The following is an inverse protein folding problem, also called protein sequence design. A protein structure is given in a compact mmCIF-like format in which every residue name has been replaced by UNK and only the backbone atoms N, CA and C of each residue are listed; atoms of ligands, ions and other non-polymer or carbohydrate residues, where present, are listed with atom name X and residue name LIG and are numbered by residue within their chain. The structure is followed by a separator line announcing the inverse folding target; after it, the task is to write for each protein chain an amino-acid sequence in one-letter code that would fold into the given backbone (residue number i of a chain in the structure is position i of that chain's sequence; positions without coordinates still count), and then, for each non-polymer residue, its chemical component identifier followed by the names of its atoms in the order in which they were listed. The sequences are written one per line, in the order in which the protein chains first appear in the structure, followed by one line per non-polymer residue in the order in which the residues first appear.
data_IF_004327061383
#
_entry.id   IF_004327061383
#
_cell.length_a   1.000
_cell.length_b   1.000
_cell.length_c   1.000
_cell.angle_alpha   90.00
_cell.angle_beta   90.00
_cell.angle_gamma   90.00
#
_symmetry.space_group_name_H-M   'P 1'
#
loop_
_entity.id
_entity.type
_entity.pdbx_description
1 polymer ?
#
# COMPACT_ATOMS: atom_id res chain seq x y z
N UNK A 1 -14.88 -6.03 -46.84
CA UNK A 1 -14.20 -5.67 -45.58
C UNK A 1 -14.08 -6.40 -44.48
N UNK A 2 -13.08 -7.21 -44.43
CA UNK A 2 -13.00 -8.49 -43.05
C UNK A 2 -12.31 -8.32 -42.16
N UNK A 3 -13.18 -8.36 -41.03
CA UNK A 3 -12.69 -7.99 -40.04
C UNK A 3 -12.05 -9.11 -39.14
N UNK A 4 -10.92 -9.53 -40.01
CA UNK A 4 -9.49 -10.38 -40.32
C UNK A 4 -8.38 -9.63 -40.35
N UNK A 5 -8.28 -8.36 -40.37
CA UNK A 5 -7.02 -7.49 -40.24
C UNK A 5 -6.65 -6.47 -39.04
N UNK A 6 -7.65 -6.53 -38.03
CA UNK A 6 -7.43 -5.65 -37.42
C UNK A 6 -6.88 -5.91 -36.05
N UNK A 7 -6.19 -6.97 -36.19
CA UNK A 7 -5.01 -8.03 -34.78
C UNK A 7 -4.27 -8.57 -35.52
N UNK A 8 -3.25 -7.53 -35.99
CA UNK A 8 -1.99 -7.41 -35.95
C UNK A 8 -1.59 -6.45 -35.18
N UNK A 9 -0.54 -6.44 -34.04
CA UNK A 9 0.02 -6.43 -32.98
C UNK A 9 0.97 -4.72 -33.15
N UNK A 10 0.44 -3.72 -33.67
CA UNK A 10 0.90 -2.41 -34.50
C UNK A 10 1.19 -1.99 -33.63
N UNK A 11 2.42 -1.72 -33.65
CA UNK A 11 3.31 -0.63 -32.99
C UNK A 11 2.68 0.73 -32.87
N UNK A 12 1.87 1.14 -31.83
CA UNK A 12 1.45 2.91 -31.96
C UNK A 12 2.37 3.82 -32.30
N UNK A 13 2.73 4.19 -33.01
CA UNK A 13 3.84 5.31 -33.54
C UNK A 13 3.42 6.78 -32.89
N UNK A 14 2.44 6.77 -32.20
CA UNK A 14 2.00 8.23 -31.63
C UNK A 14 3.03 7.80 -29.98
N UNK A 15 3.06 6.60 -29.34
CA UNK A 15 3.34 6.35 -28.02
C UNK A 15 5.10 6.76 -28.74
N UNK A 16 5.84 6.09 -29.40
CA UNK A 16 6.96 6.08 -29.56
C UNK A 16 7.75 7.62 -29.74
N UNK A 17 6.89 8.80 -30.16
CA UNK A 17 7.46 9.96 -30.13
C UNK A 17 7.36 10.41 -28.93
N UNK A 18 7.63 10.32 -27.55
CA UNK A 18 7.34 11.21 -26.33
C UNK A 18 8.38 11.10 -25.67
N UNK A 19 9.29 10.10 -25.49
CA UNK A 19 9.89 10.10 -24.35
C UNK A 19 11.29 9.52 -25.28
N UNK A 20 12.20 10.35 -25.40
CA UNK A 20 13.61 9.93 -26.01
C UNK A 20 14.33 10.06 -24.42
N UNK A 21 14.93 8.99 -23.83
CA UNK A 21 15.43 8.78 -22.34
C UNK A 21 14.21 8.31 -21.38
N UNK A 22 13.05 7.91 -21.31
CA UNK A 22 12.65 6.99 -20.58
C UNK A 22 13.31 5.68 -20.21
N UNK A 23 14.13 5.44 -19.20
CA UNK A 23 13.99 3.87 -18.71
C UNK A 23 13.27 2.67 -18.77
N UNK A 24 11.77 3.58 -18.43
CA UNK A 24 10.33 2.83 -18.43
C UNK A 24 9.68 2.79 -19.51
N UNK A 25 10.38 3.50 -20.73
CA UNK A 25 9.52 3.32 -22.03
C UNK A 25 9.55 1.71 -22.68
N UNK A 26 8.06 1.71 -22.14
CA UNK A 26 8.24 -0.25 -23.41
C UNK A 26 8.85 -0.40 -24.67
N UNK A 27 9.53 -1.01 -24.70
CA UNK A 27 10.52 -1.15 -26.27
C UNK A 27 9.01 -1.62 -27.03
N UNK A 28 8.47 -0.96 -28.11
CA UNK A 28 8.05 -1.06 -28.98
C UNK A 28 8.09 -2.30 -29.65
N UNK A 29 9.45 -2.76 -30.09
CA UNK A 29 9.74 -3.83 -30.93
C UNK A 29 10.05 -5.36 -30.34
N UNK A 30 9.80 -5.20 -28.83
CA UNK A 30 9.82 -6.18 -27.93
C UNK A 30 8.54 -6.73 -27.96
N UNK A 31 8.23 -7.96 -28.85
CA UNK A 31 6.91 -8.65 -28.63
C UNK A 31 6.44 -8.52 -27.15
N UNK A 32 5.29 -8.63 -27.18
CA UNK A 32 4.44 -8.38 -25.96
C UNK A 32 4.59 -9.97 -25.47
N UNK A 33 5.79 -10.70 -24.99
CA UNK A 33 6.25 -12.09 -24.54
C UNK A 33 6.26 -12.01 -22.67
N UNK A 34 5.25 -11.75 -22.26
CA UNK A 34 4.73 -12.20 -21.16
C UNK A 34 3.28 -12.42 -20.52
N UNK A 35 2.54 -12.92 -21.73
CA UNK A 35 1.39 -13.08 -21.18
C UNK A 35 0.46 -14.18 -21.94
N UNK A 36 0.73 -14.84 -22.83
CA UNK A 36 0.69 -16.35 -23.22
C UNK A 36 0.40 -17.21 -22.02
N UNK A 37 -0.74 -17.49 -20.70
CA UNK A 37 -1.14 -18.21 -20.29
C UNK A 37 0.40 -18.50 -19.22
N UNK A 38 0.95 -17.90 -18.44
CA UNK A 38 1.63 -18.48 -17.58
C UNK A 38 0.81 -19.30 -16.51
N UNK A 39 1.14 -20.68 -17.14
CA UNK A 39 0.75 -21.85 -15.91
C UNK A 39 0.42 -21.40 -14.16
N UNK A 40 1.36 -21.36 -14.16
CA UNK A 40 1.68 -20.29 -12.98
C UNK A 40 0.88 -19.54 -12.30
N UNK A 41 -0.04 -18.76 -12.95
CA UNK A 41 -1.02 -17.77 -12.55
C UNK A 41 -1.90 -19.16 -11.85
N UNK A 42 -2.15 -20.22 -12.24
CA UNK A 42 -3.29 -21.05 -12.48
C UNK A 42 -2.67 -21.23 -10.34
N UNK A 43 -1.64 -21.73 -10.41
CA UNK A 43 -1.32 -22.34 -9.13
C UNK A 43 -1.62 -21.37 -7.59
N UNK A 44 -1.85 -19.93 -8.14
CA UNK A 44 -2.73 -18.76 -7.46
C UNK A 44 -3.72 -18.78 -7.55
N UNK A 45 -4.42 -18.59 -8.56
CA UNK A 45 -5.90 -18.69 -8.68
C UNK A 45 -6.56 -19.95 -8.52
N UNK A 46 -5.97 -20.72 -8.59
CA UNK A 46 -7.26 -22.16 -8.17
C UNK A 46 -7.22 -22.22 -6.69
N UNK A 47 -6.04 -21.86 -5.99
CA UNK A 47 -6.26 -22.30 -4.17
C UNK A 47 -6.80 -21.07 -3.77
N UNK A 48 -6.43 -20.00 -4.61
CA UNK A 48 -7.03 -18.84 -3.89
C UNK A 48 -8.57 -19.11 -3.70
N UNK A 49 -9.28 -19.19 -5.12
CA UNK A 49 -10.57 -19.45 -5.76
C UNK A 49 -11.32 -20.37 -5.02
N UNK A 50 -10.39 -22.08 -4.20
CA UNK A 50 -10.72 -22.99 -3.70
C UNK A 50 -10.99 -21.80 -2.56
N UNK A 51 -10.40 -21.59 -1.76
CA UNK A 51 -10.39 -21.20 -0.41
C UNK A 51 -11.52 -19.69 -0.37
N UNK A 52 -11.64 -19.31 -1.02
CA UNK A 52 -13.08 -18.07 -1.13
C UNK A 52 -14.28 -19.06 -1.51
N UNK A 53 -14.13 -19.86 -2.43
CA UNK A 53 -15.29 -21.23 -2.41
C UNK A 53 -15.63 -21.63 -1.52
N UNK A 54 -14.56 -22.15 -0.08
CA UNK A 54 -14.42 -22.92 0.63
C UNK A 54 -15.04 -21.83 2.15
N UNK A 55 -14.34 -20.32 2.53
CA UNK A 55 -14.80 -20.20 3.49
C UNK A 55 -16.81 -19.23 3.23
N UNK A 56 -16.86 -19.32 1.81
CA UNK A 56 -18.36 -18.82 1.05
C UNK A 56 -19.28 -20.08 1.53
N UNK A 57 -18.59 -21.42 1.53
CA UNK A 57 -19.37 -22.65 1.93
C UNK A 57 -19.50 -22.70 3.19
N UNK A 58 -18.45 -22.14 4.34
CA UNK A 58 -18.81 -22.30 5.78
C UNK A 58 -19.65 -21.34 6.13
N UNK A 59 -19.54 -19.99 5.22
CA UNK A 59 -20.57 -18.58 6.01
C UNK A 59 -21.93 -19.41 5.90
N UNK A 60 -22.13 -19.64 4.74
CA UNK A 60 -23.93 -20.13 4.72
C UNK A 60 -24.25 -21.56 4.76
N UNK A 61 -23.13 -22.69 5.32
CA UNK A 61 -23.56 -23.41 6.35
C UNK A 61 -23.27 -23.34 8.01
N UNK A 62 -22.78 -22.14 7.98
CA UNK A 62 -22.41 -21.84 9.26
C UNK A 62 -24.01 -21.88 10.19
N UNK A 63 -24.91 -21.54 9.62
CA UNK A 63 -26.42 -21.61 10.55
C UNK A 63 -25.99 -20.26 11.37
N UNK A 64 -26.81 -20.32 12.75
CA UNK A 64 -27.15 -19.10 13.79
C UNK A 64 -25.53 -19.25 14.60
N UNK A 65 -24.39 -20.10 13.73
CA UNK A 65 -22.65 -19.86 14.86
C UNK A 65 -22.32 -18.66 14.30
N UNK A 66 -22.72 -18.29 13.15
CA UNK A 66 -21.99 -16.63 12.42
C UNK A 66 -23.20 -15.59 12.28
N UNK A 67 -23.81 -14.45 12.74
CA UNK A 67 -24.31 -13.82 12.89
C UNK A 67 -23.80 -12.72 11.50
N UNK A 68 -24.67 -13.14 10.50
CA UNK A 68 -24.47 -12.79 9.16
C UNK A 68 -24.56 -10.97 8.52
N UNK A 69 -25.02 -10.61 9.45
CA UNK A 69 -25.46 -9.08 9.45
C UNK A 69 -24.40 -8.41 10.56
N UNK A 70 -23.58 -9.10 11.25
CA UNK A 70 -22.25 -8.63 11.82
C UNK A 70 -21.20 -8.87 10.96
N UNK A 71 -21.33 -10.18 10.43
CA UNK A 71 -19.94 -10.30 9.60
C UNK A 71 -19.91 -9.31 8.45
N UNK A 72 -21.45 -9.04 7.76
CA UNK A 72 -21.16 -8.44 6.33
C UNK A 72 -20.78 -6.77 7.08
N UNK A 73 -21.66 -6.20 7.97
CA UNK A 73 -21.45 -4.91 8.68
C UNK A 73 -19.78 -5.08 8.76
N UNK A 74 -18.93 -6.14 9.35
CA UNK A 74 -18.06 -6.15 9.64
C UNK A 74 -16.84 -5.90 7.94
N UNK A 75 -17.17 -6.63 7.08
CA UNK A 75 -16.45 -7.50 5.99
C UNK A 75 -16.56 -6.18 4.93
N UNK A 76 -17.64 -5.65 5.02
CA UNK A 76 -18.46 -4.64 3.59
C UNK A 76 -17.75 -3.14 4.27
N UNK A 77 -17.97 -3.18 5.86
CA UNK A 77 -17.55 -1.85 6.43
C UNK A 77 -16.25 -1.67 6.41
N UNK A 78 -14.94 -2.40 6.64
CA UNK A 78 -13.78 -2.66 6.20
C UNK A 78 -12.85 -2.47 5.10
N UNK A 79 -13.93 -2.67 4.43
CA UNK A 79 -13.37 -2.87 3.14
C UNK A 79 -13.67 -0.99 2.28
N UNK A 80 -15.08 -0.65 2.56
CA UNK A 80 -15.23 0.78 2.39
C UNK A 80 -14.55 1.72 2.86
N UNK A 81 -14.13 1.47 4.47
CA UNK A 81 -13.09 2.14 5.29
C UNK A 81 -12.27 2.21 4.42
N UNK A 82 -11.25 1.46 3.75
CA UNK A 82 -10.11 1.18 3.05
C UNK A 82 -10.49 1.99 1.89
N UNK A 83 -11.67 1.55 0.97
CA UNK A 83 -10.91 2.03 -0.30
C UNK A 83 -11.57 3.50 -0.27
N UNK A 84 -12.49 4.20 0.39
CA UNK A 84 -12.76 5.29 0.61
C UNK A 84 -12.23 6.53 1.59
N UNK A 85 -11.32 5.62 2.69
CA UNK A 85 -10.57 6.51 3.33
C UNK A 85 -9.08 6.40 3.57
N UNK A 86 -8.71 5.34 3.87
CA UNK A 86 -6.98 4.91 3.91
C UNK A 86 -6.63 5.06 2.40
N UNK A 87 -6.62 4.17 1.56
CA UNK A 87 -6.40 4.29 0.18
C UNK A 87 -6.43 6.56 -0.37
N UNK A 88 -7.58 6.94 -0.43
CA UNK A 88 -7.21 8.40 -0.89
C UNK A 88 -6.32 9.33 0.01
N UNK A 89 -6.54 8.73 1.89
CA UNK A 89 -5.56 9.19 2.74
C UNK A 89 -3.97 9.29 2.19
N UNK A 90 -3.30 8.17 1.74
CA UNK A 90 -2.23 7.79 1.18
C UNK A 90 -1.82 8.22 -0.11
N UNK A 91 -2.55 8.39 -1.00
CA UNK A 91 -2.38 8.63 -2.32
C UNK A 91 -2.21 10.11 -1.95
N UNK A 92 -3.28 10.94 -0.79
CA UNK A 92 -2.82 12.59 -0.96
C UNK A 92 -1.46 12.75 0.10
N UNK A 93 -1.06 11.49 0.70
CA UNK A 93 0.23 11.74 0.95
C UNK A 93 1.08 11.63 0.68
N UNK A 94 0.80 10.99 -0.17
CA UNK A 94 2.40 10.19 -1.43
C UNK A 94 2.87 11.51 -2.15
N UNK A 95 1.30 12.52 -2.49
CA UNK A 95 0.83 13.30 -3.50
C UNK A 95 1.84 14.71 -2.86
N UNK A 96 1.41 14.90 -1.74
CA UNK A 96 1.66 15.99 -0.96
C UNK A 96 3.20 15.46 -0.67
N UNK A 97 3.44 14.50 -0.57
CA UNK A 97 5.38 14.10 -0.54
C UNK A 97 6.14 14.89 -1.99
N UNK A 98 5.89 13.98 -2.79
CA UNK A 98 5.77 14.18 -4.07
C UNK A 98 6.00 15.87 -4.01
N UNK A 99 5.15 16.88 -3.92
CA UNK A 99 5.26 18.09 -4.06
C UNK A 99 5.86 19.27 -3.11
N UNK A 100 6.27 18.37 -1.69
CA UNK A 100 6.85 19.45 -0.64
C UNK A 100 8.75 18.77 -0.50
N UNK A 101 8.53 17.45 -0.71
CA UNK A 101 9.97 16.70 -0.17
C UNK A 101 10.39 16.67 -1.25
N UNK A 102 11.98 17.23 -1.44
CA UNK A 102 13.09 16.74 -2.09
C UNK A 102 13.10 15.05 -2.61
N UNK A 103 13.74 14.84 -3.79
CA UNK A 103 13.84 13.12 -3.92
C UNK A 103 14.06 12.36 -3.36
N UNK A 104 15.32 12.85 -2.09
CA UNK A 104 16.11 11.99 -1.68
C UNK A 104 15.18 11.78 -0.36
N UNK A 105 14.53 12.56 0.09
CA UNK A 105 13.67 12.55 1.66
C UNK A 105 12.54 12.06 1.12
N UNK A 106 11.62 11.39 0.25
CA UNK A 106 10.55 10.74 0.01
C UNK A 106 10.49 9.53 0.39
N UNK A 107 11.15 8.28 0.07
CA UNK A 107 12.00 7.29 0.80
C UNK A 107 11.31 7.17 2.33
N UNK A 108 12.28 7.79 2.85
CA UNK A 108 12.41 8.02 4.58
C UNK A 108 10.47 8.08 4.96
N UNK A 109 10.50 9.78 4.43
CA UNK A 109 8.56 10.14 4.73
C UNK A 109 7.87 8.64 3.94
N UNK A 110 7.69 8.20 3.75
CA UNK A 110 7.01 6.69 2.88
C UNK A 110 7.25 5.77 4.19
N UNK A 111 7.97 5.41 4.59
CA UNK A 111 8.70 4.53 5.51
C UNK A 111 8.00 4.68 6.93
N UNK A 112 8.32 6.09 7.19
CA UNK A 112 7.52 6.48 8.20
C UNK A 112 6.31 6.65 8.41
N UNK A 113 5.39 6.58 7.75
CA UNK A 113 3.94 6.84 7.86
C UNK A 113 3.12 5.93 7.51
N UNK A 114 4.56 4.69 6.85
CA UNK A 114 3.72 3.21 7.08
C UNK A 114 3.75 2.67 8.43
N UNK A 115 4.83 2.84 8.85
CA UNK A 115 5.43 2.20 10.38
C UNK A 115 4.59 2.90 11.17
N UNK A 116 4.35 3.82 11.62
CA UNK A 116 3.53 4.96 12.62
C UNK A 116 2.34 4.51 12.44
N UNK A 117 1.57 4.69 10.91
CA UNK A 117 -0.14 4.34 10.61
C UNK A 117 -0.20 2.93 11.11
N UNK A 118 0.72 1.55 11.04
CA UNK A 118 0.46 0.47 11.36
C UNK A 118 0.68 0.18 12.66
N UNK A 119 1.63 0.95 13.56
CA UNK A 119 1.96 0.91 14.54
C UNK A 119 0.28 1.31 15.40
N UNK A 120 -0.06 2.69 15.04
CA UNK A 120 -1.57 3.34 15.56
C UNK A 120 -2.78 2.33 15.05
N UNK A 121 -2.75 1.47 14.08
CA UNK A 121 -3.56 0.53 14.00
C UNK A 121 -3.71 -0.49 15.14
N UNK A 122 -2.75 -1.36 15.04
CA UNK A 122 -2.14 -2.40 15.99
C UNK A 122 -2.58 -2.14 17.35
N UNK A 123 -2.07 -0.18 18.00
CA UNK A 123 -2.21 0.04 19.04
C UNK A 123 -3.23 0.79 19.17
N UNK A 124 -4.52 0.74 18.65
CA UNK A 124 -5.64 1.48 18.81
C UNK A 124 -6.82 1.04 19.38
N UNK A 125 -7.09 -0.62 19.75
CA UNK A 125 -7.79 -1.49 20.83
C UNK A 125 -7.34 -1.13 21.80
N UNK A 126 -5.92 -0.69 22.29
CA UNK A 126 -5.55 -0.68 23.40
C UNK A 126 -5.87 0.84 24.23
N UNK A 127 -5.55 1.86 22.94
CA UNK A 127 -5.94 3.26 23.16
C UNK A 127 -7.41 3.97 23.06
N UNK A 128 -8.17 3.04 22.90
CA UNK A 128 -9.85 2.70 22.93
C UNK A 128 -10.10 2.51 24.52
N UNK A 129 -9.22 1.37 24.86
CA UNK A 129 -10.12 0.91 25.69
C UNK A 129 -11.04 0.05 25.89
N UNK A 130 -12.09 -0.20 24.81
CA UNK A 130 -13.54 -0.36 24.83
C UNK A 130 -13.20 -1.67 26.03
N UNK A 131 -14.07 -1.62 27.16
CA UNK A 131 -14.83 -2.31 28.02
C UNK A 131 -13.85 -1.81 29.51
N UNK A 132 -13.01 -0.85 29.26
CA UNK A 132 -12.30 -0.51 30.78
C UNK A 132 -13.23 -0.50 31.99
N UNK A 133 -13.04 -0.58 32.65
CA UNK A 133 -13.75 -0.83 33.92
C UNK A 133 -12.47 -0.54 35.48
N UNK A 134 -12.40 1.21 35.95
CA UNK A 134 -12.10 1.51 36.62
C UNK A 134 -11.58 0.73 38.23
N UNK A 135 -12.73 -0.10 38.13
CA UNK A 135 -12.16 -1.22 39.27
C UNK A 135 -11.19 -2.06 39.04
N UNK A 136 -11.03 -2.39 37.61
CA UNK A 136 -9.27 -3.51 37.68
C UNK A 136 -9.16 -2.68 36.31
N UNK A 137 -7.44 -2.44 37.66
CA UNK A 137 -6.48 -1.38 36.95
C UNK A 137 -5.60 -2.50 35.93
N UNK A 138 -5.66 -3.98 36.42
CA UNK A 138 -4.75 -5.00 35.82
C UNK A 138 -5.26 -5.16 34.31
N UNK A 139 -6.18 -4.66 33.53
CA UNK A 139 -6.50 -4.65 32.09
C UNK A 139 -6.04 -4.10 31.49
N UNK A 140 -5.55 -2.62 32.04
CA UNK A 140 -4.73 -1.94 30.89
C UNK A 140 -3.40 -1.34 31.52
N UNK A 141 -2.47 -1.91 32.51
CA UNK A 141 -2.04 -1.10 33.35
C UNK A 141 -0.77 -0.10 32.54
N UNK A 142 -0.94 0.16 31.37
CA UNK A 142 -0.09 0.84 30.93
C UNK A 142 -0.73 2.19 30.12
N UNK A 143 -0.03 3.32 29.73
CA UNK A 143 -0.52 4.79 29.20
C UNK A 143 -0.16 3.97 27.70
N UNK A 144 -1.03 3.53 26.91
CA UNK A 144 -0.87 3.20 25.74
C UNK A 144 -1.27 4.20 25.00
N UNK A 145 -1.39 5.30 25.14
CA UNK A 145 -2.23 6.68 23.94
C UNK A 145 -0.53 7.34 24.40
N UNK A 146 0.04 7.80 25.37
CA UNK A 146 1.47 7.97 25.52
C UNK A 146 2.18 7.58 25.03
N UNK A 147 2.42 6.18 25.24
CA UNK A 147 3.43 5.33 24.83
C UNK A 147 3.91 5.36 23.00
N UNK A 148 2.28 5.15 22.69
CA UNK A 148 2.17 5.57 21.21
C UNK A 148 2.80 6.33 20.93
N UNK A 149 2.08 7.69 21.34
CA UNK A 149 2.35 9.07 20.93
C UNK A 149 3.87 8.96 20.45
N UNK A 150 4.77 8.47 21.77
CA UNK A 150 6.21 8.57 22.24
C UNK A 150 7.15 7.74 20.77
N UNK A 151 6.57 6.64 20.60
CA UNK A 151 7.36 5.66 19.54
C UNK A 151 6.89 6.59 18.21
N UNK A 152 5.80 6.82 17.73
CA UNK A 152 5.57 7.56 16.42
C UNK A 152 6.53 8.45 16.80
N UNK A 153 6.44 9.60 17.55
CA UNK A 153 7.68 10.61 17.35
C UNK A 153 9.08 9.98 17.36
N UNK A 154 9.22 8.79 17.61
CA UNK A 154 10.75 8.08 17.71
C UNK A 154 11.34 8.08 15.95
N UNK A 155 9.57 7.38 15.74
CA UNK A 155 10.19 6.78 13.93
C UNK A 155 9.90 8.01 13.36
N UNK A 156 9.07 9.48 13.36
CA UNK A 156 8.97 10.02 12.88
C UNK A 156 10.86 11.18 12.80
N UNK A 157 10.74 11.23 13.95
CA UNK A 157 12.31 11.82 14.63
C UNK A 157 13.53 11.17 13.43
N UNK A 158 13.56 9.79 13.46
CA UNK A 158 14.84 9.19 12.88
C UNK A 158 14.84 9.20 11.48
N UNK A 159 13.16 8.67 10.99
CA UNK A 159 12.59 9.31 9.32
C UNK A 159 13.31 11.02 9.13
N UNK A 160 13.27 11.66 9.84
CA UNK A 160 13.54 13.20 9.65
C UNK A 160 14.92 12.91 9.69
N UNK A 161 16.17 12.85 10.29
CA UNK A 161 16.81 12.35 10.28
C UNK A 161 18.02 11.82 9.20
N UNK A 162 17.14 10.83 8.90
CA UNK A 162 17.73 9.89 7.30
C UNK A 162 17.17 10.87 6.21
N UNK A 163 15.85 11.52 6.32
CA UNK A 163 15.63 12.18 5.08
C UNK A 163 16.33 13.84 4.94
N UNK A 164 16.90 14.50 6.14
CA UNK A 164 18.41 15.35 6.41
C UNK A 164 19.25 14.92 5.51
N UNK A 165 20.24 13.61 6.11
CA UNK A 165 21.01 13.11 5.58
C UNK A 165 21.34 12.77 4.42
N UNK A 166 20.42 11.81 3.48
CA UNK A 166 20.29 11.76 2.18
C UNK A 166 20.19 12.85 1.28
N UNK A 167 19.00 13.91 1.81
CA UNK A 167 19.24 15.40 1.02
C UNK A 167 21.03 16.14 1.56
N UNK A 168 21.17 16.00 2.20
CA UNK A 168 22.62 16.60 2.53
C UNK A 168 23.50 15.81 1.38
N UNK A 169 23.72 14.40 1.42
CA UNK A 169 24.56 13.69 0.77
C UNK A 169 24.49 13.78 -0.82
N UNK A 170 22.81 14.07 -1.49
CA UNK A 170 23.07 14.41 -2.92
C UNK A 170 23.15 15.49 -3.33
N UNK A 171 23.00 16.74 -2.58
CA UNK A 171 23.62 18.07 -2.52
C UNK A 171 25.13 17.76 -2.74
N UNK A 172 25.99 16.74 -1.83
CA UNK A 172 27.35 16.91 -2.17
C UNK A 172 27.64 16.15 -2.94
N UNK A 173 26.69 15.49 -4.38
CA UNK A 173 27.63 14.77 -5.48
C UNK A 173 28.58 15.28 -6.49
N UNK A 174 29.59 14.50 -7.24
CA UNK A 174 30.16 15.22 -7.71
C UNK A 174 30.57 16.54 -8.49
N UNK A 175 30.97 17.41 -8.24
CA UNK A 175 31.62 18.89 -8.99
C UNK A 175 31.44 18.44 -10.09
N UNK A 176 31.91 19.12 -11.24
CA UNK A 176 31.41 19.19 -12.87
C UNK A 176 32.79 18.49 -13.13
N UNK A 177 33.37 17.85 -13.53
CA UNK A 177 34.53 16.87 -14.38
C UNK A 177 34.69 18.13 -15.64
N UNK A 178 35.11 19.18 -15.14
CA UNK A 178 35.95 19.84 -16.38
C UNK A 178 36.44 18.70 -17.48
N UNK A 179 36.25 18.64 -18.39
CA UNK A 179 36.68 17.97 -19.34
C UNK A 179 36.32 18.87 -20.55
#
# INVERSE_FOLDING_TARGET
MSLSDEALPGSDERAAARVPGDRYASDPTRPATSARGPWWRWLFLLPGLAAVGYGGYGLVTAGSRVPLDSWLTWFVGAALLHDLVIAPVWIGLGWLAARVLPAPARGPAVVAAAVTGVLTLVAMPFVLAPGYSPGNPSFLPREYGRNLLLIDLAVLLVAAVWATLATRRHRAGPGPTAD
#
